data_IF_378031770391
#
_entry.id   IF_378031770391
#
_cell.length_a   1.000
_cell.length_b   1.000
_cell.length_c   1.000
_cell.angle_alpha   90.00
_cell.angle_beta   90.00
_cell.angle_gamma   90.00
#
_symmetry.space_group_name_H-M   'P 1'
#
loop_
_entity.id
_entity.type
_entity.pdbx_description
1 polymer ?
#
# COMPACT_ATOMS: atom_id res chain seq x y z
N UNK A 1 -18.57 -12.78 -3.85
CA UNK A 1 -19.27 -12.95 -2.39
C UNK A 1 -18.44 -12.00 -0.65
N UNK A 2 -19.64 -10.94 -1.37
CA UNK A 2 -19.24 -10.16 0.27
C UNK A 2 -19.89 -10.39 1.35
N UNK A 3 -19.28 -10.14 2.15
CA UNK A 3 -20.00 -10.61 3.54
C UNK A 3 -20.48 -9.68 3.94
N UNK A 4 -21.75 -10.14 4.86
CA UNK A 4 -22.54 -8.99 5.41
C UNK A 4 -21.60 -8.02 6.35
N UNK A 5 -22.29 -7.19 6.91
CA UNK A 5 -21.53 -6.44 7.79
C UNK A 5 -21.18 -6.65 9.54
N UNK A 6 -22.12 -8.48 9.82
CA UNK A 6 -22.53 -9.15 10.98
C UNK A 6 -21.45 -10.10 10.72
N UNK A 7 -21.13 -10.38 9.83
CA UNK A 7 -20.21 -11.92 9.30
C UNK A 7 -18.75 -11.49 9.48
N UNK A 8 -18.40 -10.24 9.26
CA UNK A 8 -17.29 -9.45 8.95
C UNK A 8 -16.77 -8.86 10.20
N UNK A 9 -17.62 -8.09 10.74
CA UNK A 9 -17.50 -8.30 12.61
C UNK A 9 -16.97 -9.69 13.44
N UNK A 10 -18.03 -10.39 13.09
CA UNK A 10 -17.51 -11.32 14.07
C UNK A 10 -15.97 -12.01 13.67
N UNK A 11 -15.64 -11.95 12.52
CA UNK A 11 -14.50 -12.64 12.07
C UNK A 11 -13.29 -11.49 12.46
N UNK A 12 -13.66 -10.29 12.34
CA UNK A 12 -12.51 -9.22 13.32
C UNK A 12 -12.22 -9.53 14.81
N UNK A 13 -13.52 -10.00 15.87
CA UNK A 13 -13.68 -10.34 16.66
C UNK A 13 -13.01 -11.82 17.24
N UNK A 14 -12.86 -12.55 16.05
CA UNK A 14 -12.36 -13.76 16.50
C UNK A 14 -10.63 -12.92 16.39
N UNK A 15 -10.35 -12.65 15.47
CA UNK A 15 -8.86 -12.25 15.19
C UNK A 15 -8.44 -11.38 16.40
N UNK A 16 -9.19 -11.00 17.12
CA UNK A 16 -8.79 -10.27 18.38
C UNK A 16 -7.92 -11.24 19.37
N UNK A 17 -8.25 -12.37 19.20
CA UNK A 17 -7.88 -13.50 20.36
C UNK A 17 -6.24 -13.57 19.60
N UNK A 18 -5.45 -13.42 20.70
CA UNK A 18 -3.99 -13.30 20.36
C UNK A 18 -3.22 -14.31 21.66
N UNK A 19 -2.14 -15.23 20.72
CA UNK A 19 -1.64 -15.74 21.27
C UNK A 19 -0.16 -15.22 20.98
N UNK A 20 0.30 -15.38 22.22
CA UNK A 20 2.03 -14.65 22.50
C UNK A 20 3.19 -15.35 23.02
N UNK A 21 3.77 -15.95 22.28
CA UNK A 21 4.96 -16.93 22.96
C UNK A 21 6.14 -16.11 22.58
N UNK A 22 7.41 -17.03 23.40
CA UNK A 22 8.84 -16.40 22.84
C UNK A 22 9.17 -17.74 21.74
N UNK A 23 10.07 -17.18 20.89
CA UNK A 23 11.04 -17.76 20.06
C UNK A 23 11.72 -17.62 19.52
N UNK A 24 12.63 -18.40 19.86
CA UNK A 24 14.61 -17.71 19.70
C UNK A 24 14.92 -16.23 19.84
N UNK A 25 14.15 -15.82 21.15
CA UNK A 25 14.65 -14.47 21.39
C UNK A 25 13.61 -13.64 20.91
N UNK A 26 12.69 -13.81 20.28
CA UNK A 26 11.36 -12.93 19.46
C UNK A 26 10.11 -12.93 20.06
N UNK A 27 9.42 -11.99 20.49
CA UNK A 27 8.19 -11.92 21.17
C UNK A 27 7.55 -12.34 19.60
N UNK A 28 6.31 -14.01 19.45
CA UNK A 28 6.16 -13.69 18.23
C UNK A 28 4.58 -13.95 19.24
N UNK A 29 3.34 -12.65 17.87
CA UNK A 29 1.72 -12.82 18.20
C UNK A 29 1.44 -13.20 17.50
N UNK A 30 0.54 -14.18 17.72
CA UNK A 30 -0.21 -15.01 16.64
C UNK A 30 -1.81 -15.00 16.59
N UNK A 31 -2.46 -14.55 15.51
CA UNK A 31 -3.84 -14.30 15.66
C UNK A 31 -4.49 -15.06 14.56
N UNK A 32 -5.07 -16.22 14.72
CA UNK A 32 -5.86 -17.37 14.21
C UNK A 32 -6.99 -17.46 13.95
N UNK A 33 -7.49 -16.79 12.44
CA UNK A 33 -8.94 -16.98 12.03
C UNK A 33 -9.80 -18.09 12.33
N UNK A 34 -11.18 -17.91 13.22
CA UNK A 34 -11.84 -19.60 14.25
C UNK A 34 -11.43 -20.44 13.44
N UNK A 35 -11.67 -20.55 11.53
CA UNK A 35 -11.96 -21.22 10.63
C UNK A 35 -10.48 -21.91 10.25
N UNK A 36 -9.19 -21.12 10.44
CA UNK A 36 -8.49 -21.40 10.09
C UNK A 36 -7.44 -23.00 10.13
N UNK A 37 -7.39 -23.48 8.91
CA UNK A 37 -6.57 -24.83 9.31
C UNK A 37 -4.83 -24.27 8.91
N UNK A 38 -3.87 -24.82 10.58
CA UNK A 38 -2.63 -24.93 10.68
C UNK A 38 -2.05 -25.08 9.01
N UNK A 39 -1.15 -24.09 8.18
CA UNK A 39 -0.52 -24.10 7.22
C UNK A 39 -1.29 -23.64 5.92
N UNK A 40 -2.70 -23.80 6.27
CA UNK A 40 -3.62 -23.50 4.67
C UNK A 40 -3.88 -21.94 4.38
N UNK A 41 -4.37 -21.98 3.75
CA UNK A 41 -4.62 -20.16 3.19
C UNK A 41 -6.44 -20.22 3.36
N UNK A 42 -6.57 -18.98 3.70
CA UNK A 42 -7.87 -18.65 4.37
C UNK A 42 -8.56 -18.62 3.31
N UNK A 43 -9.89 -19.00 3.06
CA UNK A 43 -10.69 -19.46 2.40
C UNK A 43 -11.30 -18.37 1.19
N UNK A 44 -11.13 -16.96 2.04
CA UNK A 44 -11.32 -16.04 0.99
C UNK A 44 -10.34 -15.16 1.25
N UNK A 45 -8.95 -15.43 1.11
CA UNK A 45 -7.79 -15.43 0.05
C UNK A 45 -7.37 -16.17 -0.65
N UNK A 46 -7.65 -17.57 -0.70
CA UNK A 46 -8.11 -18.33 -1.59
C UNK A 46 -9.39 -18.38 -2.88
N UNK A 47 -10.27 -18.01 -2.13
CA UNK A 47 -11.56 -17.03 -3.39
C UNK A 47 -11.36 -16.26 -3.88
N UNK A 48 -10.53 -14.83 -3.34
CA UNK A 48 -9.75 -13.97 -4.11
C UNK A 48 -9.07 -13.86 -5.20
N UNK A 49 -7.98 -15.00 -4.28
CA UNK A 49 -6.52 -15.26 -5.61
C UNK A 49 -7.50 -15.93 -7.05
N UNK A 50 -8.55 -17.29 -6.84
CA UNK A 50 -9.13 -17.79 -8.21
C UNK A 50 -9.39 -17.15 -8.28
N UNK A 51 -10.35 -15.83 -8.28
CA UNK A 51 -10.42 -14.45 -8.89
C UNK A 51 -9.56 -13.86 -9.66
N UNK A 52 -8.79 -13.93 -9.03
CA UNK A 52 -7.33 -12.96 -9.69
C UNK A 52 -6.59 -13.79 -10.75
N UNK A 53 -6.76 -15.22 -10.74
CA UNK A 53 -5.59 -15.74 -11.39
C UNK A 53 -6.73 -16.25 -12.41
N UNK A 54 -7.97 -16.02 -12.72
CA UNK A 54 -8.83 -16.38 -14.08
C UNK A 54 -8.44 -15.49 -14.97
N UNK A 55 -8.34 -14.53 -14.64
CA UNK A 55 -7.70 -13.41 -15.97
C UNK A 55 -6.02 -13.88 -16.02
N UNK A 56 -5.73 -14.40 -17.13
CA UNK A 56 -4.68 -14.91 -17.62
C UNK A 56 -3.28 -13.46 -17.33
N UNK A 57 -2.58 -13.26 -16.82
CA UNK A 57 -1.82 -12.37 -16.09
C UNK A 57 -1.04 -12.45 -17.25
N UNK A 58 0.58 -11.47 -17.81
CA UNK A 58 1.27 -12.19 -19.25
C UNK A 58 2.32 -13.15 -18.43
N UNK A 59 1.79 -14.03 -19.50
CA UNK A 59 2.89 -15.12 -19.71
C UNK A 59 4.40 -15.19 -19.26
N UNK A 60 4.51 -14.20 -19.71
CA UNK A 60 6.23 -13.16 -19.96
C UNK A 60 6.33 -12.32 -19.21
N UNK A 61 7.14 -12.24 -18.53
CA UNK A 61 7.56 -10.63 -18.41
C UNK A 61 7.91 -9.71 -19.79
N UNK A 62 7.73 -8.87 -20.35
CA UNK A 62 8.63 -8.09 -21.22
C UNK A 62 9.20 -7.00 -20.89
N UNK A 63 10.21 -6.89 -20.90
CA UNK A 63 11.29 -6.07 -20.51
C UNK A 63 11.32 -4.61 -21.13
N UNK A 64 11.17 -5.02 -22.81
CA UNK A 64 10.91 -4.05 -23.90
C UNK A 64 9.64 -3.47 -23.57
N UNK A 65 8.67 -4.09 -23.04
CA UNK A 65 7.28 -3.85 -23.15
C UNK A 65 6.60 -3.83 -21.83
N UNK A 66 6.37 -2.63 -20.91
CA UNK A 66 6.15 -3.46 -19.66
C UNK A 66 4.81 -2.57 -19.50
N UNK A 67 4.21 -2.06 -20.17
CA UNK A 67 2.95 -1.13 -20.19
C UNK A 67 2.03 -2.09 -19.66
N UNK A 68 1.60 -3.27 -20.36
CA UNK A 68 0.70 -4.47 -19.70
C UNK A 68 0.90 -4.88 -18.19
N UNK A 69 2.27 -5.05 -17.72
CA UNK A 69 2.63 -5.29 -16.42
C UNK A 69 2.40 -4.09 -15.55
N UNK A 70 2.65 -2.93 -15.84
CA UNK A 70 1.99 -1.79 -14.91
C UNK A 70 0.78 -1.72 -15.30
N UNK A 71 0.33 -1.64 -16.14
CA UNK A 71 -1.53 -1.85 -16.02
C UNK A 71 -1.94 -2.81 -14.59
N UNK A 72 -1.17 -3.75 -15.02
CA UNK A 72 -2.02 -5.45 -13.93
C UNK A 72 -1.92 -4.87 -12.98
N UNK A 73 -0.38 -3.58 -12.64
CA UNK A 73 -0.26 -3.43 -10.86
C UNK A 73 -0.84 -2.30 -10.48
N UNK A 74 -1.87 -2.04 -10.91
CA UNK A 74 -2.57 -0.62 -10.51
C UNK A 74 -4.18 -0.95 -10.16
N UNK A 75 -3.97 -1.12 -8.83
CA UNK A 75 -5.52 -1.68 -7.87
C UNK A 75 -6.14 -0.37 -7.53
N UNK A 76 -6.80 -0.10 -7.93
CA UNK A 76 -7.68 1.04 -7.07
C UNK A 76 -8.41 0.45 -5.97
N UNK A 77 -8.31 1.19 -4.95
CA UNK A 77 -9.03 0.79 -3.24
C UNK A 77 -10.13 1.68 -3.67
N UNK A 78 -10.93 0.89 -2.94
CA UNK A 78 -12.49 1.95 -2.57
C UNK A 78 -11.54 3.24 -1.63
N UNK A 79 -12.36 4.14 -1.55
CA UNK A 79 -12.14 5.67 -0.59
C UNK A 79 -13.37 5.35 0.48
N UNK A 80 -12.98 4.84 1.30
CA UNK A 80 -13.57 4.28 2.76
C UNK A 80 -12.96 5.99 3.73
N UNK A 81 -12.47 6.85 3.58
CA UNK A 81 -12.23 7.68 4.22
C UNK A 81 -13.74 8.93 4.78
N UNK A 82 -13.94 8.70 5.84
CA UNK A 82 -15.05 9.90 6.43
C UNK A 82 -14.87 11.37 6.03
N UNK A 83 -13.38 11.79 6.64
CA UNK A 83 -12.97 12.73 6.74
C UNK A 83 -12.33 14.01 5.95
N UNK A 84 -12.46 15.30 5.77
CA UNK A 84 -12.73 15.56 4.39
C UNK A 84 -10.63 15.91 4.37
N UNK A 85 -10.29 15.85 3.40
CA UNK A 85 -8.54 15.53 3.59
C UNK A 85 -7.92 16.74 2.66
N UNK A 86 -7.39 16.91 2.41
CA UNK A 86 -6.91 18.26 1.36
C UNK A 86 -5.79 17.29 1.15
N UNK A 87 -5.39 17.54 -0.36
CA UNK A 87 -4.28 17.13 -1.22
C UNK A 87 -3.88 18.16 -2.33
N UNK A 88 -2.56 18.00 -1.64
CA UNK A 88 -1.56 19.16 -2.49
C UNK A 88 -1.02 18.25 -2.98
N UNK A 89 -0.18 18.72 -4.37
CA UNK A 89 0.64 18.38 -5.28
C UNK A 89 1.95 19.11 -4.90
N UNK A 90 3.38 18.40 -4.80
CA UNK A 90 4.56 19.17 -4.46
C UNK A 90 5.82 18.74 -5.19
N UNK A 91 6.52 19.27 -5.31
CA UNK A 91 8.12 18.25 -6.40
C UNK A 91 9.01 19.04 -5.42
N UNK A 92 9.91 18.04 -5.19
CA UNK A 92 11.77 18.40 -4.79
C UNK A 92 12.17 18.34 -5.82
N UNK A 93 13.42 18.55 -5.51
CA UNK A 93 14.73 18.20 -6.61
C UNK A 93 15.76 17.38 -5.51
N UNK A 94 15.39 16.21 -6.57
CA UNK A 94 16.87 15.12 -6.70
C UNK A 94 18.34 15.41 -6.65
N UNK A 95 19.11 14.86 -6.35
CA UNK A 95 20.63 14.88 -6.01
C UNK A 95 21.61 15.32 -7.55
N UNK A 96 20.45 14.41 -8.29
CA UNK A 96 20.57 14.31 -9.86
C UNK A 96 20.30 15.74 -10.77
N UNK A 97 19.50 16.35 -9.90
CA UNK A 97 18.95 17.69 -10.56
C UNK A 97 17.30 17.52 -11.23
N UNK A 98 17.32 15.95 -10.93
CA UNK A 98 15.98 15.70 -11.34
C UNK A 98 14.85 15.72 -10.26
N UNK A 99 13.41 16.14 -11.36
CA UNK A 99 11.91 16.75 -10.49
C UNK A 99 11.57 15.16 -9.78
N UNK A 100 11.13 15.04 -8.07
CA UNK A 100 10.55 14.54 -7.57
C UNK A 100 8.91 14.31 -7.34
N UNK A 101 8.10 14.09 -8.18
CA UNK A 101 6.40 14.66 -7.19
C UNK A 101 6.27 14.15 -6.41
N UNK A 102 5.56 14.78 -5.35
CA UNK A 102 5.15 13.86 -4.28
C UNK A 102 3.47 14.48 -4.55
N UNK A 103 2.84 13.79 -3.48
CA UNK A 103 1.21 14.02 -2.84
C UNK A 103 1.01 14.24 -1.67
N UNK A 104 0.68 15.35 -1.08
CA UNK A 104 1.07 15.18 0.48
C UNK A 104 -0.88 15.20 0.62
N UNK A 105 -1.23 14.60 1.51
CA UNK A 105 -2.58 14.72 2.05
C UNK A 105 -2.56 14.51 3.81
N UNK A 106 -3.33 15.96 3.58
CA UNK A 106 -3.81 16.16 5.19
C UNK A 106 -5.26 16.55 5.78
N UNK A 107 -5.40 16.61 7.40
CA UNK A 107 -6.85 16.76 7.29
C UNK A 107 -6.64 18.01 7.15
N UNK A 108 -8.25 18.37 6.72
CA UNK A 108 -9.28 19.91 6.53
C UNK A 108 -9.00 20.95 7.94
N UNK A 109 -9.00 19.94 9.16
CA UNK A 109 -8.97 20.82 10.58
C UNK A 109 -7.64 21.04 10.78
N UNK A 110 -6.98 21.94 11.16
CA UNK A 110 -5.62 22.34 10.88
C UNK A 110 -5.13 21.74 12.62
N UNK A 111 -4.15 20.85 12.66
CA UNK A 111 -3.21 20.45 13.69
C UNK A 111 -1.99 21.38 13.93
N UNK A 112 -1.43 22.12 14.73
CA UNK A 112 -0.13 22.75 14.71
C UNK A 112 1.11 22.05 14.55
N UNK A 113 1.09 20.91 14.87
CA UNK A 113 2.24 19.66 15.41
C UNK A 113 1.23 18.24 14.72
N UNK A 114 1.30 17.77 13.65
CA UNK A 114 0.86 16.31 13.27
C UNK A 114 2.45 15.74 12.55
N UNK A 115 1.99 14.62 13.14
CA UNK A 115 3.54 13.51 12.48
C UNK A 115 3.28 13.17 10.95
N UNK A 116 4.01 12.96 10.25
CA UNK A 116 4.58 13.30 9.18
C UNK A 116 4.83 11.78 8.68
N UNK A 117 3.84 10.88 8.04
CA UNK A 117 4.20 9.74 7.37
C UNK A 117 4.97 9.64 5.67
N UNK A 118 5.88 9.30 5.61
CA UNK A 118 6.74 9.51 3.56
C UNK A 118 6.28 8.03 3.57
N UNK A 119 5.32 7.59 2.62
CA UNK A 119 5.04 6.86 1.62
C UNK A 119 5.56 6.55 0.32
N UNK A 120 6.05 5.43 -0.13
CA UNK A 120 6.64 4.96 -1.17
C UNK A 120 5.83 3.78 -1.42
N UNK A 121 5.24 3.90 -2.46
CA UNK A 121 4.55 2.56 -2.70
C UNK A 121 5.29 1.49 -3.68
N UNK A 122 4.54 0.43 -3.67
CA UNK A 122 4.79 -0.56 -3.98
C UNK A 122 4.73 -1.16 -5.52
N UNK A 123 5.50 -1.91 -6.10
CA UNK A 123 5.51 -1.80 -7.19
C UNK A 123 6.69 -2.68 -8.18
N UNK A 124 7.64 -3.54 -7.12
CA UNK A 124 9.31 -4.04 -7.54
C UNK A 124 9.80 -3.25 -7.99
N UNK A 125 10.20 -1.75 -8.04
CA UNK A 125 10.75 -0.58 -8.48
C UNK A 125 10.73 -0.58 -10.00
N UNK A 126 9.55 -1.27 -10.98
CA UNK A 126 9.34 -1.45 -12.45
C UNK A 126 8.05 -1.11 -12.44
N UNK A 127 7.09 -0.52 -11.70
CA UNK A 127 5.68 0.44 -11.95
C UNK A 127 4.86 0.56 -10.31
N UNK A 128 3.89 0.52 -10.31
CA UNK A 128 3.15 1.45 -9.49
C UNK A 128 2.85 2.94 -9.95
N UNK A 129 1.97 3.56 -9.14
CA UNK A 129 1.77 4.88 -9.39
C UNK A 129 0.76 5.56 -7.78
N UNK A 130 1.27 6.83 -7.96
CA UNK A 130 0.78 7.29 -6.81
C UNK A 130 -0.78 7.75 -6.85
N UNK A 131 -2.08 7.53 -8.02
CA UNK A 131 -2.75 7.58 -7.91
C UNK A 131 -3.70 6.63 -7.29
N UNK A 132 -2.89 4.95 -7.34
CA UNK A 132 -3.77 3.98 -6.95
C UNK A 132 -3.25 3.77 -5.77
N UNK A 133 -2.49 4.31 -4.60
CA UNK A 133 -2.40 4.62 -3.16
C UNK A 133 -3.14 5.49 -2.65
N UNK A 134 -4.05 6.42 -3.56
CA UNK A 134 -3.93 7.61 -2.62
C UNK A 134 -5.24 7.32 -1.81
N UNK A 135 -5.83 6.57 -1.75
CA UNK A 135 -7.18 5.98 -1.30
C UNK A 135 -6.42 5.59 0.34
N UNK A 136 -5.39 4.99 -0.02
CA UNK A 136 -4.89 4.11 1.15
C UNK A 136 -4.18 5.59 2.12
N UNK A 137 -3.65 6.40 1.52
CA UNK A 137 -2.83 7.60 1.94
C UNK A 137 -3.71 8.56 2.66
N UNK A 138 -4.99 8.95 2.25
CA UNK A 138 -5.70 9.42 2.79
C UNK A 138 -6.60 8.82 4.13
N UNK A 139 -6.56 7.53 4.05
CA UNK A 139 -6.55 6.36 5.16
C UNK A 139 -5.92 6.35 6.21
N UNK A 140 -4.87 6.55 5.79
CA UNK A 140 -3.67 6.80 6.50
C UNK A 140 -3.74 8.39 7.37
N UNK A 141 -4.02 9.38 6.75
CA UNK A 141 -3.65 10.36 7.09
C UNK A 141 -5.35 10.57 8.17
N UNK A 142 -6.46 10.16 8.09
CA UNK A 142 -7.37 10.16 8.61
C UNK A 142 -6.74 9.43 9.97
N UNK A 143 -6.30 7.85 9.74
CA UNK A 143 -6.73 7.13 11.58
C UNK A 143 -5.26 7.35 12.07
N UNK A 144 -4.45 7.69 11.02
CA UNK A 144 -3.30 8.13 12.31
C UNK A 144 -3.33 9.54 12.52
N UNK A 145 -4.51 10.61 12.24
CA UNK A 145 -4.26 12.04 12.35
C UNK A 145 -2.70 12.60 11.80
N UNK A 146 -2.30 12.04 10.60
CA UNK A 146 -0.95 12.69 10.14
C UNK A 146 -0.84 13.38 8.84
N UNK A 147 0.08 13.98 8.55
CA UNK A 147 0.43 14.35 7.58
C UNK A 147 1.02 13.24 6.35
N UNK A 148 0.15 12.73 5.43
CA UNK A 148 0.96 11.31 4.41
C UNK A 148 1.76 12.34 3.32
N UNK A 149 2.67 11.75 3.26
CA UNK A 149 3.29 12.17 1.64
C UNK A 149 3.72 11.34 0.96
N UNK A 150 3.20 10.85 -0.35
CA UNK A 150 3.38 9.84 -1.35
C UNK A 150 4.28 10.56 -2.00
N UNK A 151 4.95 9.32 -2.71
CA UNK A 151 6.78 9.92 -3.49
C UNK A 151 6.46 8.73 -4.71
N UNK A 152 6.68 9.75 -5.60
CA UNK A 152 6.54 9.29 -7.28
C UNK A 152 8.05 8.93 -7.56
N UNK A 153 8.95 8.00 -7.43
CA UNK A 153 9.99 7.67 -7.57
C UNK A 153 10.16 6.95 -8.92
N UNK A 154 11.75 6.95 -9.51
CA UNK A 154 11.52 6.72 -10.63
C UNK A 154 11.50 5.20 -11.13
N UNK A 155 11.41 4.64 -12.08
CA UNK A 155 11.28 3.34 -12.59
C UNK A 155 12.60 3.02 -13.22
N UNK A 156 12.60 1.44 -12.63
CA UNK A 156 13.66 0.83 -14.21
C UNK A 156 12.59 0.18 -14.98
N UNK A 157 13.00 -0.41 -16.28
CA UNK A 157 14.51 -0.05 -16.58
C UNK A 157 15.03 1.01 -17.14
N UNK A 158 14.03 2.48 -17.45
CA UNK A 158 13.90 3.82 -17.87
C UNK A 158 15.47 4.17 -16.70
N UNK A 159 14.86 4.10 -15.41
CA UNK A 159 15.88 5.02 -14.37
C UNK A 159 16.15 3.56 -13.96
N UNK A 160 17.46 2.96 -14.13
CA UNK A 160 18.16 1.66 -13.72
C UNK A 160 18.26 1.75 -11.79
N UNK A 161 18.43 0.95 -10.93
CA UNK A 161 18.97 0.96 -9.65
C UNK A 161 20.76 1.77 -9.88
N UNK A 162 20.92 2.72 -9.03
CA UNK A 162 20.17 2.88 -8.01
C UNK A 162 18.91 4.53 -7.71
N UNK A 163 18.36 4.72 -9.12
CA UNK A 163 17.60 6.16 -9.13
C UNK A 163 16.76 6.08 -8.59
N UNK A 164 15.92 5.45 -8.20
CA UNK A 164 14.41 4.82 -7.70
C UNK A 164 14.74 5.15 -6.23
N UNK A 165 15.54 4.54 -5.69
CA UNK A 165 16.16 4.73 -3.84
C UNK A 165 16.62 6.07 -3.87
N UNK A 166 17.54 6.43 -4.82
CA UNK A 166 18.24 7.47 -4.28
C UNK A 166 16.87 8.74 -4.51
N UNK A 167 15.77 9.00 -5.16
CA UNK A 167 14.82 9.80 -5.18
C UNK A 167 13.88 9.38 -3.71
N UNK A 168 13.42 8.18 -3.33
CA UNK A 168 12.69 8.40 -2.19
C UNK A 168 13.41 8.51 -1.30
N UNK A 169 15.10 8.47 -1.09
CA UNK A 169 16.05 8.97 -0.06
C UNK A 169 16.02 10.78 -0.01
N UNK A 170 16.05 10.89 -1.60
CA UNK A 170 15.95 12.75 -1.73
C UNK A 170 14.57 13.30 -1.17
N UNK A 171 13.34 12.73 -0.84
CA UNK A 171 12.25 13.14 -0.55
C UNK A 171 12.24 12.86 0.96
N UNK A 172 12.46 12.29 2.04
CA UNK A 172 12.80 12.17 3.47
C UNK A 172 13.39 13.37 3.83
#
# INVERSE_FOLDING_TARGET
>A
MFYNDKEYCAVLDGLQREEVYNDHGYRVRVRTAPDAVPGGMDPRAASLLRTLNAEPGPEKIDLDNLGPLRSCMNWKSLDITKALINVCHRVCTGRSGNLIRLRSYSLAEKSTAAPCIVYFHGGGWIGGEMGYVENLCKLLCERARATVISVEYRFAPEHPFPCGFHDCVDAL
#
